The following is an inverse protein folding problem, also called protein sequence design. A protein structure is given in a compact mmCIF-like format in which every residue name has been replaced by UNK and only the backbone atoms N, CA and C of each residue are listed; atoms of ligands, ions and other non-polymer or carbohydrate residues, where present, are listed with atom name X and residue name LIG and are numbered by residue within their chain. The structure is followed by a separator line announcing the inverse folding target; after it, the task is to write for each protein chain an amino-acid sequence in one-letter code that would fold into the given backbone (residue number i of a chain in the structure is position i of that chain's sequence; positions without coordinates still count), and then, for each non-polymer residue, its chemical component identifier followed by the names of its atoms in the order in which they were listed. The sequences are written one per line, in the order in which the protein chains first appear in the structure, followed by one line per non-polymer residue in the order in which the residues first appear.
data_IF_336431505061
#
_entry.id   IF_336431505061
#
_cell.length_a   1.000
_cell.length_b   1.000
_cell.length_c   1.000
_cell.angle_alpha   90.00
_cell.angle_beta   90.00
_cell.angle_gamma   90.00
#
_symmetry.space_group_name_H-M   'P 1'
#
loop_
_entity.id
_entity.type
_entity.pdbx_description
1 polymer ?
#
# COMPACT_ATOMS: atom_id res chain seq x y z
N UNK A 1 2.41 28.96 10.72
CA UNK A 1 1.79 28.02 10.64
C UNK A 1 2.55 26.66 10.31
N UNK A 2 2.38 25.69 11.39
CA UNK A 2 2.98 24.35 11.45
C UNK A 2 2.71 23.74 10.59
N UNK A 3 3.07 22.21 10.53
CA UNK A 3 2.90 21.47 9.33
C UNK A 3 1.78 20.79 8.58
N UNK A 4 0.75 20.50 10.21
CA UNK A 4 -0.39 20.15 10.39
C UNK A 4 -1.43 21.14 9.87
N UNK A 5 -0.96 22.34 9.92
CA UNK A 5 -2.18 23.87 9.88
C UNK A 5 -1.41 24.05 7.63
N UNK A 6 -0.41 23.63 7.15
CA UNK A 6 -0.11 23.87 5.97
C UNK A 6 -0.18 22.67 5.67
N UNK A 7 -0.70 21.74 5.53
CA UNK A 7 -1.66 20.32 4.92
C UNK A 7 -3.31 20.57 4.98
N UNK A 8 -3.42 20.90 6.05
CA UNK A 8 -4.77 21.66 5.97
C UNK A 8 -5.06 22.59 4.62
N UNK A 9 -4.10 23.73 4.74
CA UNK A 9 -4.19 24.61 4.00
C UNK A 9 -3.99 24.35 2.21
N UNK A 10 -3.11 22.93 2.40
CA UNK A 10 -3.15 22.76 1.05
C UNK A 10 -4.69 22.03 0.43
N UNK A 11 -5.01 20.80 1.65
CA UNK A 11 -6.64 20.26 1.16
C UNK A 11 -7.27 21.44 1.07
N UNK A 12 -8.06 22.52 1.70
CA UNK A 12 -8.65 23.76 1.13
C UNK A 12 -8.61 24.17 0.16
N UNK A 13 -7.30 24.68 -0.17
CA UNK A 13 -7.21 25.29 -1.09
C UNK A 13 -7.32 24.61 -2.65
N UNK A 14 -6.57 23.43 -2.69
CA UNK A 14 -7.32 22.19 -3.78
C UNK A 14 -8.84 21.98 -3.87
N UNK A 15 -9.69 22.15 -2.75
CA UNK A 15 -10.71 22.11 -2.69
C UNK A 15 -11.71 23.14 -3.14
N UNK A 16 -11.33 24.68 -2.80
CA UNK A 16 -11.69 25.45 -3.30
C UNK A 16 -11.14 26.14 -4.62
N UNK A 17 -10.52 25.14 -5.55
CA UNK A 17 -9.59 25.91 -6.58
C UNK A 17 -8.84 26.95 -6.45
N UNK A 18 -8.62 27.28 -5.27
CA UNK A 18 -7.31 28.79 -5.31
C UNK A 18 -6.64 27.86 -5.42
N UNK A 19 -5.90 27.94 -6.76
CA UNK A 19 -4.92 26.92 -7.38
C UNK A 19 -3.18 27.97 -6.46
N UNK A 20 -3.38 29.20 -6.90
CA UNK A 20 -2.35 30.13 -6.89
C UNK A 20 -2.11 29.72 -5.11
N UNK A 21 -2.72 30.00 -3.99
CA UNK A 21 -2.95 29.76 -2.72
C UNK A 21 -2.36 27.77 -2.33
N UNK A 22 -2.49 26.95 -3.38
CA UNK A 22 -2.62 25.95 -3.70
C UNK A 22 -0.94 25.67 -3.97
N UNK A 23 -0.56 25.65 -5.10
CA UNK A 23 0.66 26.13 -4.86
C UNK A 23 2.05 26.79 -3.85
N UNK A 24 1.55 28.20 -3.68
CA UNK A 24 2.17 28.93 -2.24
C UNK A 24 2.48 27.82 -1.36
N UNK A 25 1.48 27.39 -0.73
CA UNK A 25 1.08 26.11 0.75
C UNK A 25 2.77 24.68 0.09
N UNK A 26 2.38 24.33 -1.45
CA UNK A 26 2.77 23.13 -1.91
C UNK A 26 4.57 23.45 -2.17
N UNK A 27 4.97 24.83 -2.45
CA UNK A 27 6.11 25.49 -2.05
C UNK A 27 6.71 25.62 -0.81
N UNK A 28 5.93 26.06 -0.26
CA UNK A 28 6.42 26.21 1.35
C UNK A 28 6.59 24.52 2.32
N UNK A 29 6.19 23.62 1.81
CA UNK A 29 6.06 22.39 2.22
C UNK A 29 7.43 21.94 1.56
N UNK A 30 7.93 22.02 0.40
CA UNK A 30 9.35 21.79 -0.58
C UNK A 30 10.48 22.19 0.11
N UNK A 31 9.92 23.95 0.73
CA UNK A 31 11.34 24.63 0.99
C UNK A 31 11.64 23.98 2.39
N UNK A 32 10.58 23.50 3.36
CA UNK A 32 10.86 22.90 4.46
C UNK A 32 11.24 21.14 4.73
N UNK A 33 10.42 20.21 4.14
CA UNK A 33 10.89 19.31 3.09
C UNK A 33 10.88 19.05 1.86
N UNK A 34 12.23 19.34 1.24
CA UNK A 34 12.72 18.96 0.08
C UNK A 34 12.56 17.52 -0.86
N UNK A 35 12.68 16.62 0.16
CA UNK A 35 12.38 15.16 -0.35
C UNK A 35 10.88 14.70 0.00
N UNK A 36 9.57 15.82 0.05
CA UNK A 36 8.33 15.55 0.33
C UNK A 36 7.93 15.29 -1.47
N UNK A 37 7.61 14.19 -2.02
CA UNK A 37 7.25 13.71 -2.97
C UNK A 37 5.85 14.27 -3.68
N UNK A 38 5.01 14.55 -2.77
CA UNK A 38 3.84 14.95 -2.67
C UNK A 38 3.35 16.19 -2.95
N UNK A 39 4.70 17.14 -2.45
CA UNK A 39 4.16 18.90 -2.61
C UNK A 39 5.17 18.89 -3.80
N UNK A 40 5.96 18.46 -4.61
CA UNK A 40 6.67 18.63 -5.66
C UNK A 40 6.20 17.80 -6.48
N UNK A 41 4.85 16.94 -6.73
CA UNK A 41 3.77 16.43 -7.74
C UNK A 41 2.97 17.39 -8.15
N UNK A 42 2.38 18.20 -7.09
CA UNK A 42 1.57 18.55 -6.94
C UNK A 42 2.15 20.33 -7.12
N UNK A 43 3.25 20.98 -7.27
CA UNK A 43 3.93 22.00 -7.87
C UNK A 43 4.20 21.62 -9.54
N UNK A 44 4.46 20.54 -9.72
CA UNK A 44 4.28 19.73 -11.44
C UNK A 44 3.62 19.87 -11.96
N UNK A 45 2.48 19.60 -11.34
CA UNK A 45 0.87 19.50 -11.74
C UNK A 45 0.45 21.20 -12.28
N UNK A 46 0.48 21.65 -10.95
CA UNK A 46 0.20 23.27 -10.73
C UNK A 46 1.01 23.90 -12.25
N UNK A 47 2.30 23.84 -12.33
CA UNK A 47 3.02 24.47 -13.36
C UNK A 47 2.25 23.86 -14.68
N UNK A 48 1.88 22.55 -15.30
CA UNK A 48 1.68 22.17 -16.32
C UNK A 48 0.48 21.86 -16.65
N UNK A 49 -0.95 22.21 -15.48
CA UNK A 49 -1.70 22.41 -15.90
C UNK A 49 -2.66 23.96 -15.66
N UNK A 50 -2.15 24.62 -14.89
CA UNK A 50 -2.66 26.17 -14.54
C UNK A 50 -1.94 27.06 -15.07
N UNK A 51 -0.26 26.94 -14.97
CA UNK A 51 0.47 27.61 -15.87
C UNK A 51 0.79 27.09 -17.30
N UNK A 52 0.50 26.16 -18.13
CA UNK A 52 0.33 25.63 -18.89
C UNK A 52 1.69 25.62 -19.50
N UNK A 53 2.57 25.07 -18.83
CA UNK A 53 4.22 25.23 -19.35
C UNK A 53 4.13 23.70 -19.33
N UNK A 54 4.28 23.77 -21.14
CA UNK A 54 4.83 22.67 -21.62
C UNK A 54 6.45 22.16 -21.53
N UNK A 55 7.48 23.14 -20.60
CA UNK A 55 8.74 22.36 -20.77
C UNK A 55 9.07 21.39 -19.59
N UNK A 56 7.60 21.64 -18.99
CA UNK A 56 7.22 20.29 -17.75
C UNK A 56 7.22 18.98 -18.46
N UNK A 57 6.65 18.67 -19.23
CA UNK A 57 6.60 17.72 -20.23
C UNK A 57 7.77 16.91 -20.86
N UNK A 58 8.86 17.98 -21.24
CA UNK A 58 10.15 17.71 -21.95
C UNK A 58 10.73 16.53 -20.69
N UNK A 59 11.04 16.59 -19.39
CA UNK A 59 11.32 15.68 -18.02
C UNK A 59 10.37 15.02 -17.52
N UNK A 60 9.30 14.78 -18.25
CA UNK A 60 8.32 13.54 -17.51
C UNK A 60 8.55 12.16 -17.08
N UNK A 61 9.32 11.64 -18.39
CA UNK A 61 10.26 10.55 -18.05
C UNK A 61 11.45 10.41 -16.58
N UNK A 62 11.60 11.48 -16.54
CA UNK A 62 12.82 11.51 -15.05
C UNK A 62 11.71 11.53 -13.93
N UNK A 63 10.57 12.37 -13.83
CA UNK A 63 9.58 12.36 -12.88
C UNK A 63 9.26 11.06 -12.63
N UNK A 64 8.81 10.31 -13.22
CA UNK A 64 8.10 8.76 -13.52
C UNK A 64 8.99 7.77 -12.77
N UNK A 65 10.37 8.06 -13.41
CA UNK A 65 11.82 7.44 -12.73
C UNK A 65 12.11 7.76 -11.49
N UNK A 66 11.74 9.27 -11.01
CA UNK A 66 12.03 9.45 -9.10
C UNK A 66 10.69 9.24 -8.87
N UNK A 67 9.74 8.79 -8.92
CA UNK A 67 8.30 9.21 -7.88
C UNK A 67 7.43 8.05 -8.86
N UNK A 68 7.80 7.08 -8.78
CA UNK A 68 7.26 5.34 -9.51
C UNK A 68 5.94 5.42 -8.97
N UNK A 69 5.46 5.67 -7.76
CA UNK A 69 4.06 5.44 -7.29
C UNK A 69 3.27 6.91 -7.69
N UNK A 70 3.63 7.74 -8.41
CA UNK A 70 3.06 8.98 -8.99
C UNK A 70 3.13 8.69 -10.56
N UNK A 71 3.44 7.85 -11.04
CA UNK A 71 3.63 7.38 -12.59
C UNK A 71 2.40 7.14 -13.01
N UNK A 72 0.61 6.75 -12.51
CA UNK A 72 -0.54 7.25 -13.00
C UNK A 72 -0.96 8.66 -12.39
N UNK A 73 -0.76 9.50 -11.98
CA UNK A 73 -0.91 10.94 -11.87
C UNK A 73 -0.02 11.77 -13.29
N UNK A 74 1.32 11.27 -13.46
CA UNK A 74 2.06 12.24 -14.22
C UNK A 74 1.44 11.79 -15.82
N UNK A 75 1.00 10.25 -15.31
CA UNK A 75 0.70 10.08 -16.89
C UNK A 75 -1.15 11.10 -17.20
N UNK A 76 -1.85 10.87 -16.12
CA UNK A 76 -3.19 11.87 -16.06
C UNK A 76 -3.06 13.17 -16.37
N UNK A 77 -1.92 13.84 -15.80
CA UNK A 77 -1.27 15.20 -16.33
C UNK A 77 -0.99 15.04 -17.72
N UNK A 78 -0.26 14.44 -18.29
CA UNK A 78 -0.02 14.72 -19.54
C UNK A 78 -1.06 14.18 -20.73
N UNK A 79 -1.62 13.40 -20.11
CA UNK A 79 -3.20 13.12 -21.19
C UNK A 79 -4.34 14.67 -20.88
N UNK A 80 -4.29 14.74 -19.49
CA UNK A 80 -5.15 16.26 -19.31
C UNK A 80 -4.71 17.37 -19.91
N UNK A 81 -3.44 17.54 -19.88
CA UNK A 81 -2.57 18.72 -20.82
C UNK A 81 -2.76 18.92 -22.30
N UNK A 82 -2.43 17.81 -23.10
CA UNK A 82 -2.44 17.41 -24.11
C UNK A 82 -3.92 17.16 -25.09
N UNK A 83 -5.27 16.72 -24.24
CA UNK A 83 -6.26 16.91 -24.49
C UNK A 83 -7.20 18.32 -24.38
N UNK A 84 -6.70 19.18 -23.70
CA UNK A 84 -6.42 20.55 -23.46
C UNK A 84 -6.37 21.34 -24.81
N UNK A 85 -5.24 21.15 -24.85
CA UNK A 85 -4.39 21.67 -26.11
C UNK A 85 -4.87 21.00 -27.80
N UNK A 86 -5.95 19.60 -27.72
CA UNK A 86 -6.29 19.25 -29.27
C UNK A 86 -5.37 18.10 -29.36
N UNK A 87 -4.27 17.59 -28.83
CA UNK A 87 -2.76 17.08 -29.15
C UNK A 87 -3.14 15.80 -28.95
N UNK A 88 -4.50 15.13 -28.95
CA UNK A 88 -4.83 13.75 -28.79
C UNK A 88 -3.87 12.55 -29.08
N UNK A 89 -3.36 12.97 -30.35
CA UNK A 89 -2.59 11.49 -30.88
C UNK A 89 -1.06 11.63 -29.80
N UNK A 90 -0.44 13.03 -29.14
CA UNK A 90 0.50 12.95 -28.42
C UNK A 90 0.41 12.20 -26.80
N UNK A 91 -0.78 12.21 -26.57
CA UNK A 91 -1.53 11.63 -24.86
C UNK A 91 -1.35 10.25 -25.59
N UNK A 92 -1.44 9.51 -26.78
CA UNK A 92 -1.65 7.95 -26.69
C UNK A 92 -0.40 7.47 -25.94
N UNK A 93 0.75 7.59 -25.77
CA UNK A 93 1.71 6.73 -24.77
C UNK A 93 1.42 7.00 -23.46
N UNK A 94 0.61 7.56 -22.89
CA UNK A 94 0.28 7.99 -21.58
C UNK A 94 -0.73 7.07 -21.45
N UNK A 95 -1.67 6.85 -22.22
CA UNK A 95 -2.82 6.61 -21.88
C UNK A 95 -2.45 4.84 -21.86
N UNK A 96 -1.42 4.47 -22.97
CA UNK A 96 -0.96 3.24 -22.59
C UNK A 96 -0.34 2.94 -21.47
N UNK A 97 0.61 3.43 -20.80
CA UNK A 97 1.04 3.47 -19.73
C UNK A 97 0.43 3.34 -18.75
N UNK A 98 -1.11 4.34 -18.55
CA UNK A 98 -1.86 4.08 -17.31
C UNK A 98 -2.59 3.13 -17.51
N UNK A 99 -3.41 2.44 -19.02
CA UNK A 99 -3.61 0.80 -19.23
C UNK A 99 -2.76 -0.17 -18.60
N UNK A 100 -1.93 -0.54 -19.26
CA UNK A 100 -1.21 -1.65 -18.28
C UNK A 100 -0.34 -0.77 -16.83
N UNK A 101 -0.54 0.22 -15.76
CA UNK A 101 -0.21 0.59 -14.48
C UNK A 101 -1.43 -0.01 -13.95
N UNK A 102 -2.62 0.47 -14.60
CA UNK A 102 -3.79 -0.12 -14.15
C UNK A 102 -4.31 -1.82 -14.21
N UNK A 103 -3.70 -2.38 -15.17
CA UNK A 103 -3.51 -3.73 -15.44
C UNK A 103 -3.43 -4.34 -14.64
N UNK A 104 -1.78 -3.99 -14.02
CA UNK A 104 -0.90 -4.74 -13.06
C UNK A 104 -1.31 -4.36 -11.89
N UNK A 105 -1.81 -3.08 -11.50
CA UNK A 105 -2.39 -3.31 -9.83
C UNK A 105 -3.52 -3.97 -9.69
N UNK A 106 -4.55 -3.78 -10.85
CA UNK A 106 -5.74 -4.86 -10.26
C UNK A 106 -5.18 -6.32 -10.49
N UNK A 107 -4.09 -6.95 -11.17
CA UNK A 107 -3.69 -7.92 -11.10
C UNK A 107 -3.05 -8.92 -9.64
N UNK A 108 -2.00 -7.20 -9.55
CA UNK A 108 -1.37 -7.47 -8.02
C UNK A 108 -2.67 -7.08 -6.66
N UNK A 109 -3.94 -6.39 -7.26
CA UNK A 109 -4.87 -6.42 -6.12
C UNK A 109 -5.76 -7.92 -5.55
N UNK A 110 -5.83 -8.41 -6.97
CA UNK A 110 -6.74 -10.23 -7.21
C UNK A 110 -5.47 -10.87 -6.39
N UNK A 111 -4.38 -11.01 -6.93
CA UNK A 111 -3.22 -12.10 -6.39
C UNK A 111 -3.31 -11.65 -4.81
N UNK A 112 -3.25 -10.40 -4.00
CA UNK A 112 -3.35 -10.49 -3.29
C UNK A 112 -4.38 -10.24 -2.43
N UNK A 113 -5.45 -10.32 -2.42
CA UNK A 113 -6.83 -10.38 -2.07
C UNK A 113 -6.97 -12.53 -1.53
N UNK A 114 -6.28 -12.86 -1.80
CA UNK A 114 -6.57 -14.18 -1.76
C UNK A 114 -5.45 -15.28 -1.17
N UNK A 115 -5.35 -16.28 -0.48
CA UNK A 115 -4.05 -16.82 -0.41
C UNK A 115 -4.87 -18.37 -0.98
N UNK A 116 -4.11 -18.83 -2.29
CA UNK A 116 -4.10 -20.25 -2.86
C UNK A 116 -3.34 -21.62 -2.42
N UNK A 117 -4.33 -22.70 -2.97
CA UNK A 117 -3.09 -23.65 -2.65
C UNK A 117 -1.75 -23.74 -3.61
N UNK A 118 -1.67 -22.97 -4.70
CA UNK A 118 -0.92 -22.77 -5.54
C UNK A 118 0.48 -21.74 -5.56
N UNK A 119 -0.04 -21.35 -3.71
CA UNK A 119 1.24 -19.85 -3.39
C UNK A 119 2.64 -20.51 -2.55
N UNK A 120 3.29 -19.54 -3.34
CA UNK A 120 4.60 -20.04 -2.41
C UNK A 120 4.83 -19.01 -1.62
N UNK A 121 5.73 -19.00 -0.39
CA UNK A 121 5.94 -18.19 0.52
C UNK A 121 7.05 -18.58 1.20
N UNK A 122 7.90 -17.25 1.12
CA UNK A 122 8.86 -16.92 1.12
C UNK A 122 9.40 -16.18 2.66
N UNK A 123 10.70 -16.08 3.79
CA UNK A 123 11.02 -15.80 5.12
C UNK A 123 10.22 -14.29 4.70
N UNK A 124 10.03 -13.52 5.91
CA UNK A 124 9.12 -12.74 5.82
C UNK A 124 10.51 -11.30 6.19
N UNK A 125 11.30 -11.51 6.15
CA UNK A 125 12.31 -10.66 6.01
C UNK A 125 12.52 -9.31 7.17
N UNK A 126 11.23 -9.36 7.72
CA UNK A 126 11.28 -8.31 8.98
C UNK A 126 12.58 -8.62 10.60
N UNK A 127 12.40 -7.06 10.42
CA UNK A 127 13.25 -6.88 11.59
C UNK A 127 12.81 -7.63 13.01
N UNK A 128 13.97 -8.26 13.67
CA UNK A 128 13.63 -8.85 15.56
C UNK A 128 12.47 -8.40 15.89
N UNK A 129 12.69 -7.25 16.30
CA UNK A 129 12.12 -5.88 17.09
C UNK A 129 10.80 -6.01 16.65
N UNK A 130 10.42 -5.74 15.19
CA UNK A 130 9.07 -5.82 14.76
C UNK A 130 8.17 -7.05 14.87
N UNK A 131 9.41 -8.64 15.00
CA UNK A 131 8.53 -9.62 15.27
C UNK A 131 8.49 -9.85 16.89
N UNK A 132 8.91 -9.36 17.84
CA UNK A 132 8.78 -9.48 19.40
C UNK A 132 7.51 -8.59 19.26
N UNK A 133 7.11 -7.53 18.88
CA UNK A 133 6.38 -6.35 18.92
C UNK A 133 4.89 -7.12 18.68
N UNK A 134 4.96 -8.08 17.25
CA UNK A 134 3.97 -9.69 16.74
C UNK A 134 3.21 -10.19 18.41
N UNK A 135 4.84 -10.87 18.57
CA UNK A 135 4.76 -11.57 19.78
C UNK A 135 3.83 -11.02 20.54
N UNK A 136 4.40 -9.78 21.37
CA UNK A 136 3.63 -9.43 22.43
C UNK A 136 2.46 -8.94 22.08
N UNK A 137 1.74 -9.25 20.79
CA UNK A 137 0.43 -8.43 20.24
C UNK A 137 -0.66 -9.96 20.93
N UNK A 138 -0.20 -11.00 20.05
CA UNK A 138 -0.99 -11.98 20.14
C UNK A 138 -0.88 -12.67 21.18
N UNK A 139 0.11 -12.85 22.17
CA UNK A 139 0.23 -13.30 23.87
C UNK A 139 -1.61 -12.80 24.21
N UNK A 140 -1.14 -11.74 24.20
CA UNK A 140 -2.63 -10.87 24.74
C UNK A 140 -4.43 -11.30 24.16
N UNK A 141 -3.78 -12.24 23.68
CA UNK A 141 -5.30 -12.92 22.94
C UNK A 141 -5.40 -14.80 22.95
N UNK A 142 -5.70 -14.85 24.00
CA UNK A 142 -5.88 -16.23 24.36
C UNK A 142 -6.23 -17.39 23.73
N UNK A 143 -7.38 -16.80 22.60
CA UNK A 143 -7.59 -17.62 21.39
C UNK A 143 -6.89 -18.23 20.72
N UNK A 144 -5.44 -17.64 20.18
CA UNK A 144 -4.21 -17.44 19.28
C UNK A 144 -3.90 -18.25 19.76
N UNK A 145 -3.59 -19.61 19.52
CA UNK A 145 -2.30 -20.82 19.93
C UNK A 145 -1.43 -20.33 19.03
N UNK A 146 -1.13 -20.68 17.77
CA UNK A 146 0.09 -20.58 17.18
C UNK A 146 -0.12 -19.48 16.09
N UNK A 147 1.02 -18.89 15.52
CA UNK A 147 1.09 -17.87 14.44
C UNK A 147 2.65 -18.57 13.62
N UNK A 148 2.05 -18.39 12.57
CA UNK A 148 2.99 -17.92 11.05
C UNK A 148 3.30 -16.52 10.71
N UNK A 149 3.80 -16.25 9.94
CA UNK A 149 4.13 -14.94 9.31
C UNK A 149 5.56 -15.63 8.51
N UNK A 150 4.63 -15.28 6.86
CA UNK A 150 5.66 -15.23 5.91
C UNK A 150 5.41 -14.21 4.64
N UNK A 151 6.24 -13.81 4.01
CA UNK A 151 5.93 -12.92 2.74
C UNK A 151 5.40 -13.57 1.72
N UNK A 152 4.06 -13.54 0.85
CA UNK A 152 3.63 -14.59 0.02
C UNK A 152 4.13 -13.92 -1.54
N UNK A 153 5.07 -15.06 -2.24
CA UNK A 153 5.93 -14.84 -3.61
C UNK A 153 4.71 -14.15 -4.44
N UNK A 154 4.90 -12.89 -4.76
CA UNK A 154 3.89 -12.00 -5.50
C UNK A 154 4.59 -12.05 -7.03
N UNK A 155 3.63 -12.10 -8.31
CA UNK A 155 4.20 -11.80 -9.62
C UNK A 155 4.32 -10.57 -10.13
N UNK A 156 3.33 -9.67 -9.54
CA UNK A 156 2.66 -8.38 -9.55
C UNK A 156 3.12 -7.30 -8.56
N UNK A 157 3.84 -6.48 -9.32
CA UNK A 157 4.17 -5.14 -8.20
C UNK A 157 5.15 -6.08 -7.48
N UNK A 158 6.37 -6.40 -7.49
CA UNK A 158 6.98 -7.83 -6.46
C UNK A 158 7.86 -6.90 -5.68
N UNK A 159 7.83 -5.26 -5.84
CA UNK A 159 8.29 -3.98 -4.93
C UNK A 159 7.31 -4.20 -3.42
N UNK A 160 6.47 -3.90 -4.01
CA UNK A 160 5.32 -4.00 -2.06
C UNK A 160 5.35 -5.54 -2.05
N UNK A 161 5.63 -5.75 -0.90
CA UNK A 161 5.64 -7.27 -0.11
C UNK A 161 4.31 -7.26 0.50
N UNK A 162 3.63 -8.62 0.19
CA UNK A 162 2.46 -9.69 0.87
C UNK A 162 2.96 -10.21 2.46
N UNK A 163 2.65 -9.26 3.45
CA UNK A 163 3.12 -10.39 4.59
C UNK A 163 2.03 -11.07 4.77
N UNK A 164 1.52 -12.62 4.85
CA UNK A 164 0.56 -13.37 5.44
C UNK A 164 0.65 -13.82 7.00
N UNK A 165 -0.16 -13.22 7.59
CA UNK A 165 -0.16 -13.89 9.26
C UNK A 165 -0.97 -15.21 9.38
N UNK A 166 -0.74 -15.93 8.66
CA UNK A 166 -1.64 -17.82 10.06
C UNK A 166 -1.27 -17.88 11.37
N UNK A 167 -3.16 -17.81 11.38
CA UNK A 167 -3.04 -18.44 12.88
C UNK A 167 -4.24 -19.55 13.00
N UNK A 168 -3.09 -20.31 14.48
CA UNK A 168 -4.45 -21.57 14.71
C UNK A 168 -5.05 -20.85 15.85
N UNK A 169 -5.75 -21.06 16.11
CA UNK A 169 -7.18 -20.96 17.23
C UNK A 169 -6.88 -22.29 18.40
N UNK A 170 -6.75 -21.85 19.29
CA UNK A 170 -7.33 -22.74 20.38
C UNK A 170 -8.32 -22.80 21.67
N UNK A 171 -10.11 -22.83 20.75
CA UNK A 171 -10.73 -22.71 21.52
C UNK A 171 -11.11 -23.22 23.07
N UNK A 172 -11.75 -22.24 24.29
CA UNK A 172 -11.86 -23.40 25.25
C UNK A 172 -13.09 -24.50 25.43
N UNK A 173 -13.22 -25.51 25.87
CA UNK A 173 -13.88 -26.28 25.27
C UNK A 173 -15.60 -25.50 25.62
N UNK A 174 -15.86 -24.78 26.46
CA UNK A 174 -17.40 -24.36 26.21
C UNK A 174 -17.44 -22.88 25.30
N UNK A 175 -16.71 -22.62 24.61
CA UNK A 175 -17.06 -21.74 23.72
C UNK A 175 -17.18 -22.45 22.40
N UNK A 176 -18.52 -20.99 22.08
CA UNK A 176 -18.96 -21.54 20.83
C UNK A 176 -18.23 -21.06 19.46
N UNK A 177 -18.65 -22.02 18.07
CA UNK A 177 -17.40 -21.52 17.18
C UNK A 177 -17.76 -19.43 16.49
N UNK A 178 -18.73 -19.32 16.66
CA UNK A 178 -19.29 -17.59 16.64
C UNK A 178 -18.49 -17.00 17.63
N UNK A 179 -17.78 -17.20 18.65
CA UNK A 179 -17.49 -16.51 20.11
C UNK A 179 -15.86 -16.59 19.61
N UNK A 180 -15.22 -17.37 19.07
CA UNK A 180 -14.19 -17.57 18.76
C UNK A 180 -13.78 -16.87 17.36
N UNK A 181 -14.96 -17.01 15.98
CA UNK A 181 -14.54 -15.70 14.96
C UNK A 181 -14.89 -14.55 15.50
N UNK A 182 -15.98 -14.03 16.45
CA UNK A 182 -16.00 -12.75 17.32
C UNK A 182 -14.48 -12.30 17.83
N UNK A 183 -13.91 -13.05 18.58
CA UNK A 183 -12.56 -12.60 19.55
C UNK A 183 -11.39 -12.52 18.18
N UNK A 184 -11.00 -13.49 17.12
CA UNK A 184 -10.59 -13.17 16.10
C UNK A 184 -11.10 -12.04 14.58
N UNK A 185 -11.78 -12.07 14.71
CA UNK A 185 -12.55 -10.70 13.65
C UNK A 185 -11.98 -9.45 15.01
N UNK A 186 -12.37 -9.20 16.11
CA UNK A 186 -11.52 -7.74 16.94
C UNK A 186 -10.42 -7.74 16.97
N UNK A 187 -9.76 -9.35 17.03
CA UNK A 187 -8.30 -8.76 16.73
C UNK A 187 -7.76 -8.49 15.75
N UNK A 188 -8.34 -8.94 14.55
CA UNK A 188 -7.41 -8.17 13.46
C UNK A 188 -7.88 -6.69 12.91
N UNK A 189 -9.27 -6.40 13.57
CA UNK A 189 -9.64 -5.08 13.27
C UNK A 189 -9.17 -3.93 14.77
N UNK A 190 -8.36 -4.31 15.33
CA UNK A 190 -7.87 -3.90 16.00
C UNK A 190 -6.29 -3.92 16.57
N UNK A 191 -5.73 -4.77 14.84
CA UNK A 191 -4.14 -4.72 15.02
C UNK A 191 -3.08 -3.57 14.55
N UNK A 192 -4.24 -2.65 13.96
CA UNK A 192 -3.41 -1.48 13.80
C UNK A 192 -2.63 -1.69 12.68
N UNK A 193 -2.69 -2.66 11.10
CA UNK A 193 -1.32 -3.17 10.49
C UNK A 193 -2.26 -2.91 9.44
N UNK A 194 -1.22 -2.25 8.42
CA UNK A 194 -1.67 -1.95 7.13
C UNK A 194 -2.23 -2.91 6.02
N UNK A 195 -2.65 -2.78 5.36
CA UNK A 195 -3.33 -3.64 4.28
C UNK A 195 -2.56 -4.21 3.86
N UNK A 196 -1.30 -4.32 4.23
CA UNK A 196 -0.15 -5.09 3.94
C UNK A 196 0.14 -6.60 4.41
N UNK A 197 -1.11 -6.78 5.69
CA UNK A 197 -0.75 -8.21 6.18
C UNK A 197 -2.02 -8.59 5.70
N UNK A 198 -2.04 -10.08 5.45
CA UNK A 198 -2.99 -10.67 5.27
C UNK A 198 -3.42 -11.54 6.62
N UNK A 199 -4.49 -11.48 6.94
CA UNK A 199 -4.88 -12.36 7.94
C UNK A 199 -5.39 -13.87 7.93
N UNK A 200 -5.02 -14.97 7.87
CA UNK A 200 -5.92 -16.12 7.37
C UNK A 200 -5.92 -16.94 8.67
N UNK A 201 -7.21 -18.64 8.45
CA UNK A 201 -6.31 -19.16 9.56
C UNK A 201 -5.86 -20.52 8.96
N UNK A 202 -4.99 -20.78 9.58
CA UNK A 202 -3.87 -22.24 8.95
C UNK A 202 -4.69 -23.48 8.61
N UNK A 203 -5.69 -23.47 8.54
CA UNK A 203 -6.26 -24.65 7.97
C UNK A 203 -7.34 -23.92 7.03
N UNK A 204 -7.83 -23.18 6.78
CA UNK A 204 -8.61 -22.71 5.58
C UNK A 204 -8.34 -22.87 4.27
N UNK A 205 -7.26 -23.06 4.08
CA UNK A 205 -6.28 -23.61 2.70
C UNK A 205 -5.53 -25.18 3.13
N UNK A 206 -6.11 -25.96 2.23
CA UNK A 206 -5.50 -27.40 2.20
C UNK A 206 -3.83 -27.08 1.98
N UNK A 207 -3.23 -28.10 3.16
CA UNK A 207 -2.02 -27.68 3.12
C UNK A 207 -1.13 -26.71 3.61
N UNK A 208 -1.99 -25.13 3.93
CA UNK A 208 -1.11 -24.16 4.20
C UNK A 208 -0.45 -24.41 5.35
N UNK A 209 -0.82 -24.63 6.37
CA UNK A 209 -0.24 -24.71 7.18
C UNK A 209 1.35 -25.85 6.95
N UNK A 210 1.03 -26.69 6.28
CA UNK A 210 2.02 -27.68 6.31
C UNK A 210 3.48 -26.91 5.21
N UNK A 211 3.01 -26.02 4.35
CA UNK A 211 3.76 -25.39 3.59
C UNK A 211 4.44 -23.97 4.30
N UNK A 212 3.69 -22.89 5.16
CA UNK A 212 4.37 -22.38 6.16
C UNK A 212 5.43 -22.91 7.29
N UNK A 213 5.02 -23.78 7.64
CA UNK A 213 6.31 -25.25 8.48
C UNK A 213 7.65 -25.21 8.10
N UNK A 214 7.58 -25.36 6.26
CA UNK A 214 9.18 -25.11 5.53
C UNK A 214 9.74 -24.22 5.01
N UNK A 215 8.61 -22.89 5.38
CA UNK A 215 9.17 -21.56 5.34
C UNK A 215 10.26 -21.40 6.62
N UNK A 216 12.24 -21.25 6.33
CA UNK A 216 12.83 -20.62 7.77
C UNK A 216 11.95 -19.09 8.43
N UNK A 217 12.14 -19.27 9.78
CA UNK A 217 11.75 -18.09 10.64
C UNK A 217 10.04 -17.97 10.38
N UNK A 218 9.63 -18.93 10.13
CA UNK A 218 7.66 -18.29 9.57
C UNK A 218 7.27 -18.56 11.07
N UNK A 219 7.51 -19.45 11.86
CA UNK A 219 6.97 -19.86 13.32
C UNK A 219 7.32 -19.12 13.95
N UNK A 220 6.50 -17.68 14.40
CA UNK A 220 6.39 -16.78 15.26
C UNK A 220 5.91 -16.68 16.27
N UNK A 221 4.90 -17.20 16.62
CA UNK A 221 4.31 -18.07 17.87
C UNK A 221 3.99 -18.85 17.97
N UNK A 222 3.97 -19.48 19.73
CA UNK A 222 3.25 -20.98 20.10
C UNK A 222 2.95 -20.36 21.37
N UNK A 223 1.80 -20.36 21.80
CA UNK A 223 1.27 -20.14 23.14
C UNK A 223 1.51 -21.56 23.75
N UNK A 224 2.62 -21.19 25.08
CA UNK A 224 2.80 -22.54 26.03
C UNK A 224 1.29 -22.84 26.61
#
# INVERSE_FOLDING_TARGET
MNDTELDELITAANRLNDYALFNSANRELLRRYPENSSAAINCFWYRLIIEKDESQLADIEKWMEKFPEYLPNLCRYAIEFYNDAGREQEAEPFYERLENWEYLRNSAQEERSLILEADEFIPHGLDPDIVADFVGYFDRHPVIAKVYLVQKSVKYMPEYPCYVIAYRTKPKFWQTQAKVDEQVSSFIDNSGLSQDYMFISADSVKGLESKLKKVEGSGVYLRK
#
